data_IF_311762479311
#
_entry.id   IF_311762479311
#
_cell.length_a   1.000
_cell.length_b   1.000
_cell.length_c   1.000
_cell.angle_alpha   90.00
_cell.angle_beta   90.00
_cell.angle_gamma   90.00
#
_symmetry.space_group_name_H-M   'P 1'
#
loop_
_entity.id
_entity.type
_entity.pdbx_description
1 polymer ?
#
# COMPACT_ATOMS: atom_id res chain seq x y z
N UNK A 1 19.29 -16.58 -8.05
CA UNK A 1 18.02 -16.56 -9.29
C UNK A 1 17.68 -15.28 -9.77
N UNK A 2 17.81 -14.82 -10.82
CA UNK A 2 17.98 -13.84 -11.11
C UNK A 2 16.52 -12.85 -11.07
N UNK A 3 16.67 -11.44 -11.10
CA UNK A 3 15.21 -10.87 -10.95
C UNK A 3 15.04 -11.23 -13.10
N UNK A 4 15.57 -11.11 -13.47
CA UNK A 4 15.91 -11.89 -15.03
C UNK A 4 15.30 -12.73 -14.96
N UNK A 5 15.22 -13.97 -13.91
CA UNK A 5 14.92 -15.39 -14.54
C UNK A 5 13.55 -15.23 -14.05
N UNK A 6 13.10 -14.15 -13.29
CA UNK A 6 11.23 -13.88 -13.09
C UNK A 6 10.76 -13.28 -13.82
N UNK A 7 10.97 -12.70 -14.98
CA UNK A 7 10.78 -12.42 -16.30
C UNK A 7 10.72 -13.52 -17.32
N UNK A 8 11.14 -14.57 -16.80
CA UNK A 8 10.91 -16.14 -17.84
C UNK A 8 9.95 -16.71 -17.18
N UNK A 9 9.11 -16.24 -15.92
CA UNK A 9 7.95 -16.93 -15.68
C UNK A 9 6.84 -15.63 -15.98
N UNK A 10 6.04 -16.48 -17.36
CA UNK A 10 4.44 -15.87 -18.19
C UNK A 10 4.17 -14.91 -17.54
N UNK A 11 4.43 -13.96 -17.00
CA UNK A 11 3.82 -12.74 -16.20
C UNK A 11 3.99 -11.76 -16.71
N UNK A 12 3.34 -10.61 -16.50
CA UNK A 12 3.45 -9.46 -17.71
C UNK A 12 3.86 -8.40 -16.76
N UNK A 13 4.85 -8.22 -16.75
CA UNK A 13 5.44 -7.07 -15.94
C UNK A 13 4.43 -5.68 -16.04
N UNK A 14 3.98 -5.38 -16.76
CA UNK A 14 3.32 -4.00 -16.07
C UNK A 14 1.62 -4.03 -16.02
N UNK A 15 1.15 -5.90 -15.79
CA UNK A 15 -0.09 -5.66 -14.70
C UNK A 15 -0.09 -7.03 -13.75
N UNK A 16 0.71 -7.27 -13.97
CA UNK A 16 1.40 -8.56 -12.55
C UNK A 16 0.91 -9.98 -13.02
N UNK A 17 0.38 -10.00 -13.68
CA UNK A 17 -0.88 -11.63 -13.98
C UNK A 17 0.02 -12.40 -14.93
N UNK A 18 0.14 -13.59 -14.50
CA UNK A 18 0.26 -14.89 -15.18
C UNK A 18 -0.07 -15.44 -16.71
N UNK A 19 -1.45 -14.91 -16.92
CA UNK A 19 -1.75 -15.41 -17.70
C UNK A 19 -2.08 -14.18 -19.02
N UNK A 20 -1.50 -13.03 -19.01
CA UNK A 20 -1.84 -11.42 -19.58
C UNK A 20 -2.14 -11.75 -20.99
N UNK A 21 -3.20 -11.95 -21.08
CA UNK A 21 -4.59 -11.59 -22.43
C UNK A 21 -4.24 -11.30 -23.96
N UNK A 22 -2.56 -10.58 -23.77
CA UNK A 22 -2.44 -9.82 -24.59
C UNK A 22 -0.66 -10.23 -24.96
N UNK A 23 -1.14 -10.06 -26.67
CA UNK A 23 0.15 -10.56 -27.01
C UNK A 23 1.96 -10.07 -26.65
N UNK A 24 2.40 -10.52 -26.58
CA UNK A 24 3.86 -10.48 -26.75
C UNK A 24 4.34 -10.16 -28.21
N UNK A 25 4.57 -8.41 -28.51
CA UNK A 25 4.94 -8.35 -29.84
C UNK A 25 6.74 -7.85 -29.49
N UNK A 26 7.62 -8.30 -30.69
CA UNK A 26 9.19 -8.41 -30.46
C UNK A 26 9.02 -6.57 -30.02
N UNK A 27 8.63 -5.68 -30.36
CA UNK A 27 8.79 -4.35 -29.76
C UNK A 27 8.67 -4.41 -28.33
N UNK A 28 7.99 -5.02 -27.96
CA UNK A 28 7.87 -5.10 -26.38
C UNK A 28 9.60 -5.78 -25.22
N UNK A 29 9.90 -7.11 -26.17
CA UNK A 29 11.45 -7.29 -25.62
C UNK A 29 12.46 -6.25 -25.91
N UNK A 30 12.35 -5.76 -26.96
CA UNK A 30 13.17 -3.96 -26.94
C UNK A 30 13.34 -2.94 -26.09
N UNK A 31 11.75 -2.88 -26.07
CA UNK A 31 11.80 -1.99 -24.41
C UNK A 31 11.93 -2.03 -23.30
N UNK A 32 11.68 -3.78 -22.76
CA UNK A 32 12.05 -4.38 -21.75
C UNK A 32 13.50 -4.30 -21.55
N UNK A 33 14.37 -4.44 -22.56
CA UNK A 33 15.83 -4.37 -22.63
C UNK A 33 16.11 -3.16 -22.33
N UNK A 34 15.71 -2.05 -23.01
CA UNK A 34 16.04 -0.63 -21.94
C UNK A 34 16.01 -0.35 -21.10
N UNK A 35 14.60 -0.97 -20.60
CA UNK A 35 14.19 -0.42 -19.22
C UNK A 35 14.92 -1.56 -18.22
N UNK A 36 15.37 -2.70 -18.46
CA UNK A 36 16.74 -3.43 -17.87
C UNK A 36 18.04 -2.48 -17.72
N UNK A 37 18.04 -2.13 -18.83
CA UNK A 37 19.47 -1.53 -19.12
C UNK A 37 19.60 0.05 -18.86
N UNK A 38 18.36 0.65 -18.58
CA UNK A 38 18.47 2.03 -17.72
C UNK A 38 18.02 1.60 -15.87
N UNK A 39 17.71 0.77 -15.79
CA UNK A 39 17.72 -0.07 -14.20
C UNK A 39 18.63 -0.56 -13.41
N UNK A 40 19.55 -1.15 -14.51
CA UNK A 40 21.18 -1.86 -14.46
C UNK A 40 22.25 -0.98 -14.40
N UNK A 41 22.02 0.07 -14.85
CA UNK A 41 22.77 1.90 -14.50
C UNK A 41 22.28 2.63 -13.64
N UNK A 42 21.11 2.79 -13.44
CA UNK A 42 20.50 3.09 -11.73
C UNK A 42 20.20 4.39 -12.21
N UNK A 43 19.36 4.48 -13.55
CA UNK A 43 18.67 5.95 -13.94
C UNK A 43 17.58 5.81 -13.85
N UNK A 44 16.94 5.82 -12.92
CA UNK A 44 15.62 5.77 -12.72
C UNK A 44 14.64 6.72 -13.66
N UNK A 45 14.76 7.93 -13.43
CA UNK A 45 14.26 8.90 -14.59
C UNK A 45 13.84 7.99 -15.86
N UNK A 46 14.77 7.92 -16.87
CA UNK A 46 14.48 6.68 -17.87
C UNK A 46 14.31 5.34 -17.68
N UNK A 47 14.28 4.73 -16.59
CA UNK A 47 13.33 3.53 -16.06
C UNK A 47 12.07 3.74 -16.39
N UNK A 48 11.27 5.11 -15.43
CA UNK A 48 10.27 5.69 -14.91
C UNK A 48 9.86 5.94 -16.65
N UNK A 49 10.78 6.77 -17.94
CA UNK A 49 10.07 7.36 -18.99
C UNK A 49 9.77 5.95 -19.66
N UNK A 50 10.84 4.72 -20.33
CA UNK A 50 10.25 3.69 -20.77
C UNK A 50 9.25 3.24 -20.06
N UNK A 51 8.84 2.80 -18.91
CA UNK A 51 7.98 1.96 -18.61
C UNK A 51 6.69 2.96 -19.04
N UNK A 52 6.77 3.95 -18.44
CA UNK A 52 5.70 5.47 -19.50
C UNK A 52 5.23 5.08 -20.97
N UNK A 53 6.31 4.47 -21.65
CA UNK A 53 6.58 4.79 -23.23
C UNK A 53 6.07 2.62 -23.49
N UNK A 54 5.85 2.23 -22.70
CA UNK A 54 4.91 0.71 -22.72
C UNK A 54 3.93 1.32 -22.46
N UNK A 55 3.44 1.84 -21.44
CA UNK A 55 1.55 2.22 -21.59
C UNK A 55 1.33 3.20 -22.72
N UNK A 56 2.26 3.62 -23.27
CA UNK A 56 1.94 4.44 -24.52
C UNK A 56 1.46 3.78 -25.73
N UNK A 57 2.71 2.39 -26.11
CA UNK A 57 2.45 1.77 -27.08
C UNK A 57 1.15 0.48 -27.09
N UNK A 58 0.54 0.71 -26.18
CA UNK A 58 -0.77 -0.14 -25.85
C UNK A 58 -1.75 0.39 -26.56
N UNK A 59 -1.66 2.28 -26.59
CA UNK A 59 -2.49 3.02 -27.32
C UNK A 59 -3.28 2.35 -29.19
N UNK A 60 -2.14 1.95 -29.54
CA UNK A 60 -2.90 1.67 -31.07
C UNK A 60 -3.85 0.28 -31.11
N UNK A 61 -3.79 -0.50 -29.84
CA UNK A 61 -4.44 -1.66 -30.12
C UNK A 61 -5.71 -1.32 -28.76
N UNK A 62 -5.74 -0.25 -28.16
CA UNK A 62 -7.43 -0.21 -27.44
C UNK A 62 -8.41 0.54 -28.09
N UNK A 63 -9.45 0.20 -28.12
CA UNK A 63 -10.40 1.04 -28.62
C UNK A 63 -10.61 2.24 -27.90
N UNK A 64 -11.06 2.84 -28.88
CA UNK A 64 -11.62 4.36 -28.70
C UNK A 64 -12.67 4.97 -27.44
N UNK A 65 -12.53 4.23 -26.18
CA UNK A 65 -13.65 4.47 -25.00
C UNK A 65 -12.61 5.53 -24.12
N UNK A 66 -11.20 5.75 -23.51
CA UNK A 66 -10.62 6.37 -22.93
C UNK A 66 -9.73 7.39 -22.71
N UNK A 67 -10.19 8.37 -23.72
CA UNK A 67 -8.95 9.46 -24.03
C UNK A 67 -8.84 10.11 -22.65
N UNK A 68 -9.80 10.18 -21.67
CA UNK A 68 -9.87 11.86 -20.77
C UNK A 68 -9.04 10.75 -19.37
N UNK A 69 -8.78 9.42 -19.75
CA UNK A 69 -8.03 8.88 -18.68
C UNK A 69 -6.56 8.81 -18.59
N UNK A 70 -6.33 9.32 -19.73
CA UNK A 70 -4.78 8.73 -19.85
C UNK A 70 -4.22 10.21 -19.72
N UNK A 71 -4.93 10.94 -20.38
CA UNK A 71 -4.53 12.47 -19.85
C UNK A 71 -3.95 13.08 -18.80
N UNK A 72 -5.18 12.79 -17.61
CA UNK A 72 -5.20 12.59 -15.99
C UNK A 72 -3.66 11.78 -15.95
N UNK A 73 -4.08 10.28 -16.11
CA UNK A 73 -2.83 9.68 -15.70
C UNK A 73 -1.42 10.19 -16.12
N UNK A 74 -0.99 10.29 -17.42
CA UNK A 74 0.20 11.16 -17.56
C UNK A 74 0.23 12.09 -16.38
N UNK A 75 -0.73 13.24 -16.27
CA UNK A 75 -0.40 14.40 -15.58
C UNK A 75 -0.20 13.88 -13.76
N UNK A 76 -1.01 12.98 -13.86
CA UNK A 76 -0.84 12.56 -12.40
C UNK A 76 0.59 11.66 -12.42
N UNK A 77 1.06 10.75 -13.18
CA UNK A 77 2.64 10.65 -13.14
C UNK A 77 3.57 11.52 -12.90
N UNK A 78 3.27 12.44 -13.70
CA UNK A 78 4.37 13.71 -13.49
C UNK A 78 4.76 14.08 -12.47
N UNK A 79 3.17 14.29 -11.57
CA UNK A 79 3.01 15.58 -10.94
C UNK A 79 3.15 14.54 -9.66
N UNK A 80 3.05 13.07 -9.44
CA UNK A 80 3.50 12.10 -8.77
C UNK A 80 4.98 12.02 -8.10
N UNK A 81 5.04 12.53 -6.55
CA UNK A 81 6.20 12.70 -6.03
C UNK A 81 6.89 11.52 -5.23
N UNK A 82 5.55 10.36 -4.80
CA UNK A 82 5.93 9.34 -4.59
C UNK A 82 7.38 8.77 -5.12
N UNK A 83 7.49 7.79 -4.44
CA UNK A 83 8.68 6.75 -4.51
C UNK A 83 7.43 5.45 -4.71
N UNK A 84 8.14 5.23 -6.09
CA UNK A 84 7.14 4.14 -7.14
C UNK A 84 7.40 2.37 -6.07
N UNK A 85 7.38 1.53 -6.68
CA UNK A 85 7.28 0.40 -6.23
C UNK A 85 8.98 0.12 -6.63
N UNK A 86 9.18 0.93 -8.35
CA UNK A 86 10.64 0.22 -8.70
C UNK A 86 11.70 1.46 -7.77
N UNK A 87 11.23 2.07 -6.86
CA UNK A 87 12.07 2.65 -6.43
C UNK A 87 12.20 2.34 -5.04
N UNK A 88 11.11 1.31 -4.41
CA UNK A 88 11.28 0.50 -3.70
C UNK A 88 11.91 -0.62 -3.77
N UNK A 89 11.67 -1.02 -4.99
CA UNK A 89 12.92 -2.26 -5.40
C UNK A 89 14.36 -1.38 -5.67
N UNK A 90 14.69 -0.45 -6.54
CA UNK A 90 16.22 0.02 -6.02
C UNK A 90 16.57 0.55 -4.71
N UNK A 91 16.00 0.74 -3.84
CA UNK A 91 16.66 0.85 -2.29
C UNK A 91 17.19 -0.08 -1.79
N UNK A 92 16.04 -1.28 -2.21
CA UNK A 92 16.43 -2.91 -1.82
C UNK A 92 17.96 -3.41 -2.22
N UNK A 93 18.05 -3.11 -3.67
CA UNK A 93 19.25 -3.19 -4.24
C UNK A 93 20.28 -2.10 -4.00
N UNK A 94 19.70 -1.32 -3.66
CA UNK A 94 21.05 -0.01 -3.22
C UNK A 94 21.78 -1.07 -1.55
N UNK A 95 21.56 -1.90 -1.27
CA UNK A 95 21.92 -2.27 0.03
C UNK A 95 22.37 -1.38 1.25
N UNK A 96 21.58 -0.63 1.40
CA UNK A 96 21.44 0.01 2.31
C UNK A 96 21.20 -0.32 3.66
N UNK A 97 19.85 -0.99 3.34
CA UNK A 97 18.80 -1.60 4.52
C UNK A 97 18.17 -0.57 5.72
N UNK A 98 18.52 0.82 4.98
CA UNK A 98 17.72 2.18 5.59
C UNK A 98 16.34 1.65 5.98
N UNK A 99 15.70 2.33 6.69
CA UNK A 99 14.00 2.14 7.22
C UNK A 99 13.97 3.47 5.73
N UNK A 100 12.42 3.45 5.56
CA UNK A 100 11.82 3.95 5.33
C UNK A 100 10.51 4.43 5.48
N UNK A 101 9.82 5.43 5.84
CA UNK A 101 8.93 5.96 6.71
C UNK A 101 7.88 6.21 5.36
N UNK A 102 6.71 5.93 5.43
CA UNK A 102 5.50 6.15 4.51
C UNK A 102 5.45 7.72 3.97
N UNK A 103 5.95 8.66 4.55
CA UNK A 103 6.48 10.20 4.06
C UNK A 103 7.04 9.92 3.32
N UNK A 104 8.66 9.95 3.58
CA UNK A 104 9.97 9.30 2.32
C UNK A 104 8.88 8.85 1.08
N UNK A 105 8.21 7.56 1.38
CA UNK A 105 7.51 7.12 -0.04
C UNK A 105 6.61 8.03 -1.17
N UNK A 106 5.76 9.08 -0.01
CA UNK A 106 4.78 10.07 -0.58
C UNK A 106 3.35 9.33 -0.91
N UNK A 107 3.31 8.02 0.02
CA UNK A 107 1.92 7.44 0.25
C UNK A 107 1.14 7.50 1.96
N UNK A 108 1.56 8.42 2.53
CA UNK A 108 1.28 8.70 3.81
C UNK A 108 -0.01 8.97 3.92
N UNK A 109 -0.81 9.95 3.54
CA UNK A 109 -1.71 11.01 3.20
C UNK A 109 -3.04 9.76 2.77
N UNK A 110 -2.11 8.99 1.76
CA UNK A 110 -3.17 8.10 0.79
C UNK A 110 -3.16 7.03 1.89
N UNK A 111 -2.76 6.37 2.35
CA UNK A 111 -2.98 5.51 3.41
C UNK A 111 -3.47 5.90 4.52
N UNK A 112 -3.47 6.95 4.87
CA UNK A 112 -4.35 7.61 6.08
C UNK A 112 -5.86 7.56 5.99
N UNK A 113 -6.08 8.04 4.21
CA UNK A 113 -7.16 7.85 3.62
C UNK A 113 -8.15 6.54 3.84
N UNK A 114 -7.01 5.29 3.51
CA UNK A 114 -7.47 4.13 3.29
C UNK A 114 -7.92 3.99 4.86
N UNK A 115 -7.70 4.03 5.65
CA UNK A 115 -8.61 3.75 6.49
C UNK A 115 -9.65 4.03 7.22
N UNK A 116 -10.13 5.72 6.81
CA UNK A 116 -11.34 5.39 6.73
C UNK A 116 -12.44 5.84 5.80
N UNK A 117 -11.93 5.06 4.25
CA UNK A 117 -12.35 4.65 3.28
C UNK A 117 -13.53 3.32 3.57
N UNK A 118 -14.30 3.57 3.63
CA UNK A 118 -15.55 1.70 3.43
C UNK A 118 -15.05 1.45 2.40
N UNK A 119 -15.17 -0.12 2.19
CA UNK A 119 -14.69 -1.02 1.50
C UNK A 119 -13.34 -1.31 0.98
N UNK A 120 -12.35 -0.60 1.39
CA UNK A 120 -11.27 -0.47 1.54
C UNK A 120 -10.73 -1.87 1.72
N UNK A 121 -9.82 -2.81 0.99
CA UNK A 121 -9.37 -4.04 1.30
C UNK A 121 -10.11 -4.95 1.11
N UNK A 122 -10.58 -5.25 -0.24
CA UNK A 122 -12.01 -5.85 -0.30
C UNK A 122 -13.24 -6.17 1.25
N UNK A 123 -12.91 -5.22 2.01
CA UNK A 123 -14.24 -5.38 2.81
C UNK A 123 -15.94 -5.20 2.55
N UNK A 124 -16.53 -5.65 2.95
CA UNK A 124 -17.83 -5.66 2.69
C UNK A 124 -18.63 -4.68 3.17
N UNK A 125 -17.88 -3.91 4.28
CA UNK A 125 -19.18 -2.99 5.30
C UNK A 125 -18.22 -2.32 6.20
N UNK A 126 -18.50 -1.13 6.40
CA UNK A 126 -17.27 0.16 7.32
C UNK A 126 -16.35 -0.12 6.30
N UNK A 127 -15.48 0.69 7.31
CA UNK A 127 -13.81 1.46 7.06
C UNK A 127 -12.74 0.70 8.23
N UNK A 128 -11.82 0.74 8.38
CA UNK A 128 -10.96 0.24 9.55
C UNK A 128 -11.68 0.81 10.27
N UNK A 129 -11.30 1.96 10.64
CA UNK A 129 -11.55 3.04 11.76
C UNK A 129 -12.74 3.08 12.33
N UNK A 130 -14.36 2.70 11.72
CA UNK A 130 -15.25 2.72 11.61
C UNK A 130 -15.83 1.06 13.04
N UNK A 131 -15.17 0.06 12.25
CA UNK A 131 -15.30 -1.14 12.83
C UNK A 131 -14.30 -1.16 14.09
N UNK A 132 -13.05 -0.21 14.15
CA UNK A 132 -12.40 -0.37 15.05
C UNK A 132 -13.05 0.42 16.78
N UNK A 133 -13.82 1.38 15.81
CA UNK A 133 -15.09 1.93 16.87
C UNK A 133 -16.02 1.34 17.36
N UNK A 134 -16.75 0.42 16.52
CA UNK A 134 -17.79 -0.59 16.78
C UNK A 134 -17.54 -1.52 18.18
N UNK A 135 -15.85 -1.72 17.44
CA UNK A 135 -15.80 -3.26 18.64
C UNK A 135 -15.51 -2.22 20.27
N UNK A 136 -14.68 -0.96 20.13
CA UNK A 136 -14.81 0.12 21.47
C UNK A 136 -16.50 -0.21 21.92
N UNK A 137 -16.96 0.20 21.05
CA UNK A 137 -18.36 0.29 22.06
C UNK A 137 -19.02 -1.12 22.33
N UNK A 138 -18.76 -1.72 21.53
CA UNK A 138 -19.01 -3.08 22.14
C UNK A 138 -18.56 -3.53 23.59
N UNK A 139 -17.23 -2.89 23.89
CA UNK A 139 -15.73 -3.50 24.71
C UNK A 139 -15.52 -4.44 24.84
N UNK A 140 -14.91 -5.05 22.91
CA UNK A 140 -14.29 -5.94 22.77
C UNK A 140 -12.63 -5.80 22.90
N UNK A 141 -11.93 -4.41 22.52
CA UNK A 141 -10.82 -3.94 22.81
C UNK A 141 -10.73 -2.49 22.71
N UNK A 142 -9.39 -1.77 22.97
CA UNK A 142 -9.05 -0.62 23.42
C UNK A 142 -7.82 -0.35 21.71
N UNK A 143 -7.49 -1.56 21.16
CA UNK A 143 -6.36 -1.49 20.52
C UNK A 143 -6.10 -3.01 19.45
N UNK A 144 -6.04 -2.74 17.90
CA UNK A 144 -5.77 -3.88 17.16
C UNK A 144 -4.30 -3.70 16.42
N UNK A 145 -3.94 -5.12 15.98
CA UNK A 145 -3.04 -4.94 15.24
C UNK A 145 -3.37 -6.20 14.04
N UNK A 146 -3.51 -5.69 12.59
CA UNK A 146 -3.72 -6.98 11.29
C UNK A 146 -3.36 -6.92 10.51
N UNK A 147 -2.87 -7.32 9.43
CA UNK A 147 -2.57 -7.91 8.12
C UNK A 147 -3.65 -7.10 7.32
N UNK A 148 -3.40 -6.16 6.22
CA UNK A 148 -3.65 -5.68 5.06
C UNK A 148 -3.18 -5.49 3.59
N UNK A 149 -3.36 -5.90 2.41
CA UNK A 149 -3.36 -6.38 1.57
C UNK A 149 -3.06 -4.71 0.61
N UNK A 150 -2.07 -3.84 1.01
CA UNK A 150 -2.74 -2.39 0.14
C UNK A 150 -2.52 -2.66 -1.52
N UNK A 151 -1.52 -4.07 -2.23
CA UNK A 151 -1.84 -3.98 -3.29
C UNK A 151 -3.11 -4.30 -4.13
N UNK A 152 -4.60 -4.57 -2.80
CA UNK A 152 -5.89 -4.62 -3.54
C UNK A 152 -6.39 -2.99 -3.71
N UNK A 153 -6.08 -1.55 -3.55
CA UNK A 153 -5.96 -0.72 -3.28
C UNK A 153 -5.06 0.48 -4.16
N UNK A 154 -4.42 -0.19 -5.17
CA UNK A 154 -3.67 0.32 -6.29
C UNK A 154 -4.26 0.69 -7.33
N UNK A 155 -3.92 1.85 -7.64
CA UNK A 155 -4.68 2.80 -9.01
C UNK A 155 -3.92 2.27 -9.99
N UNK A 156 -2.60 1.88 -10.17
CA UNK A 156 -1.71 1.51 -11.05
C UNK A 156 -1.03 0.27 -10.88
N UNK A 157 -0.97 -0.74 -11.76
CA UNK A 157 -0.53 -1.95 -10.93
C UNK A 157 1.28 -1.88 -11.05
N UNK A 158 2.07 -2.48 -11.27
CA UNK A 158 3.53 -2.48 -10.76
C UNK A 158 3.95 -1.29 -10.77
N UNK A 159 3.61 -0.54 -10.97
CA UNK A 159 4.30 1.10 -10.62
C UNK A 159 3.31 1.67 -9.36
N UNK A 160 2.68 0.90 -8.74
CA UNK A 160 2.14 1.90 -7.60
C UNK A 160 2.62 1.13 -6.32
N UNK A 161 3.35 2.64 -5.82
CA UNK A 161 4.22 2.02 -4.18
C UNK A 161 3.04 1.29 -3.44
N UNK A 162 1.81 1.33 -3.37
CA UNK A 162 1.21 0.64 -2.63
C UNK A 162 0.94 -0.83 -3.09
N UNK A 163 1.36 -1.11 -4.41
CA UNK A 163 1.72 -2.80 -4.89
C UNK A 163 3.13 -3.29 -4.73
N UNK A 164 3.86 -2.35 -4.37
CA UNK A 164 5.38 -2.30 -3.65
C UNK A 164 5.05 -2.87 -2.43
N UNK A 165 4.65 -2.11 -1.63
CA UNK A 165 4.02 -2.51 0.07
C UNK A 165 3.24 -3.81 -0.18
N UNK A 166 2.38 -4.33 -1.24
CA UNK A 166 1.93 -5.42 -0.62
C UNK A 166 1.43 -5.42 0.31
N UNK A 167 1.65 -6.50 1.03
CA UNK A 167 1.05 -6.66 2.26
C UNK A 167 1.95 -6.01 3.60
N UNK A 168 1.07 -5.50 4.25
CA UNK A 168 1.41 -4.30 5.17
C UNK A 168 0.65 -4.73 6.51
N UNK A 169 1.45 -4.92 8.01
CA UNK A 169 0.79 -4.90 8.89
C UNK A 169 0.50 -3.34 9.52
N UNK A 170 -1.49 -3.20 9.67
CA UNK A 170 -1.22 -1.80 10.92
C UNK A 170 -2.37 -1.92 12.08
N UNK A 171 -1.88 -1.09 12.98
CA UNK A 171 -2.28 -1.05 14.61
C UNK A 171 -2.99 0.12 14.41
N UNK A 172 -3.82 -0.30 15.66
CA UNK A 172 -4.30 1.18 16.34
C UNK A 172 -4.75 0.88 17.85
N UNK A 173 -4.19 2.31 18.58
CA UNK A 173 -4.74 1.71 19.79
C UNK A 173 -5.42 3.48 20.30
N UNK A 174 -6.38 2.87 20.96
CA UNK A 174 -7.45 4.53 21.71
C UNK A 174 -6.15 4.68 22.83
N UNK A 175 -6.16 6.21 22.75
CA UNK A 175 -5.25 7.18 23.82
C UNK A 175 -6.16 8.11 24.09
N UNK A 176 -5.70 8.68 25.05
CA UNK A 176 -5.69 10.48 25.22
C UNK A 176 -7.84 10.48 25.67
N UNK A 177 -8.14 9.21 26.26
CA UNK A 177 -9.77 9.24 26.08
C UNK A 177 -10.01 10.65 26.98
N UNK A 178 -10.90 10.98 26.99
CA UNK A 178 -12.10 11.68 27.70
C UNK A 178 -13.67 11.20 27.54
N UNK A 179 -14.40 11.37 28.88
CA UNK A 179 -15.94 10.80 28.35
C UNK A 179 -16.56 11.96 28.95
N UNK A 180 -17.34 12.29 28.81
CA UNK A 180 -18.94 13.01 28.88
C UNK A 180 -20.50 12.46 28.94
N UNK A 181 -20.78 12.44 29.87
CA UNK A 181 -22.16 11.81 30.15
C UNK A 181 -22.86 12.25 29.42
N UNK A 182 -23.72 11.18 28.15
CA UNK A 182 -24.48 12.20 27.64
C UNK A 182 -25.64 11.05 27.24
N UNK A 183 -27.06 11.45 28.01
CA UNK A 183 -28.22 10.50 27.61
C UNK A 183 -28.10 9.38 29.27
N UNK A 184 -28.14 8.09 28.28
CA UNK A 184 -28.54 6.93 28.86
C UNK A 184 -26.21 6.17 28.69
N UNK A 185 -25.66 6.91 28.07
CA UNK A 185 -24.16 6.51 27.63
C UNK A 185 -23.55 7.80 27.77
N UNK A 186 -22.47 7.31 27.40
CA UNK A 186 -21.19 8.46 27.03
C UNK A 186 -21.12 8.88 25.69
N UNK A 187 -20.37 10.14 25.23
CA UNK A 187 -19.98 10.60 24.65
C UNK A 187 -18.36 10.64 24.31
N UNK A 188 -17.84 9.80 23.91
CA UNK A 188 -16.04 9.32 23.99
C UNK A 188 -15.23 10.06 23.06
N UNK A 189 -14.64 11.11 23.68
CA UNK A 189 -13.22 11.29 22.84
C UNK A 189 -12.00 10.89 23.15
N UNK A 190 -11.19 10.55 21.84
CA UNK A 190 -10.24 10.22 22.08
C UNK A 190 -9.10 10.15 20.79
N UNK A 191 -7.82 9.72 21.17
CA UNK A 191 -7.14 9.62 19.83
C UNK A 191 -6.69 8.30 19.03
N UNK A 192 -6.75 7.90 18.45
CA UNK A 192 -6.46 6.41 17.97
C UNK A 192 -4.61 6.93 17.10
N UNK A 193 -3.67 6.13 17.70
CA UNK A 193 -2.34 6.45 17.35
C UNK A 193 -2.11 4.70 16.79
N UNK A 194 -2.41 5.62 15.33
CA UNK A 194 -2.06 4.03 13.95
C UNK A 194 -0.37 4.12 13.53
N UNK A 195 -0.66 2.55 13.59
CA UNK A 195 1.09 2.41 13.10
C UNK A 195 0.84 1.39 12.06
N UNK A 196 1.80 1.90 10.82
CA UNK A 196 2.00 0.91 10.22
C UNK A 196 3.53 0.68 9.69
N UNK A 197 3.72 -1.33 9.68
CA UNK A 197 4.76 -1.98 9.98
C UNK A 197 4.61 -2.86 8.77
N UNK A 198 5.67 -2.56 7.60
CA UNK A 198 5.84 -3.56 7.09
C UNK A 198 7.52 -4.11 6.63
N UNK A 199 8.12 -5.45 6.26
CA UNK A 199 9.23 -5.57 5.91
C UNK A 199 9.23 -5.56 4.55
N UNK A 200 9.99 -5.00 3.61
CA UNK A 200 9.95 -4.85 2.27
C UNK A 200 11.16 -6.16 2.39
N UNK A 201 10.76 -7.24 1.54
CA UNK A 201 12.17 -8.02 0.97
C UNK A 201 12.21 -8.38 -0.36
N UNK A 202 12.84 -9.80 -0.84
CA UNK A 202 13.06 -9.38 -2.25
C UNK A 202 12.17 -9.24 -3.12
N UNK A 203 11.90 -8.79 -4.29
CA UNK A 203 11.31 -8.52 -5.80
C UNK A 203 10.42 -10.16 -5.95
N UNK A 204 10.78 -11.21 -6.00
CA UNK A 204 9.52 -12.36 -5.66
C UNK A 204 8.60 -12.05 -5.01
N UNK A 205 8.37 -11.16 -3.43
CA UNK A 205 7.86 -11.23 -2.64
C UNK A 205 6.45 -10.03 -3.65
N UNK A 206 6.97 -9.12 -3.86
CA UNK A 206 6.32 -7.77 -4.49
C UNK A 206 5.90 -8.16 -5.87
N UNK A 207 6.25 -9.19 -6.50
CA UNK A 207 5.80 -9.75 -7.96
C UNK A 207 4.95 -10.99 -7.40
N UNK A 208 4.98 -11.91 -6.67
CA UNK A 208 3.95 -12.84 -6.05
C UNK A 208 4.53 -14.13 -7.03
N UNK A 209 5.86 -14.14 -7.13
CA UNK A 209 6.58 -15.20 -8.21
C UNK A 209 7.27 -16.54 -7.60
N UNK A 210 7.56 -16.34 -6.09
CA UNK A 210 7.96 -17.46 -5.30
C UNK A 210 7.22 -17.74 -4.08
N UNK A 211 7.67 -18.61 -3.25
CA UNK A 211 7.75 -19.10 -1.70
C UNK A 211 8.48 -18.41 -0.76
N UNK A 212 9.68 -18.15 -1.22
CA UNK A 212 10.73 -18.04 -0.06
C UNK A 212 11.97 -16.98 -0.57
N UNK A 213 11.69 -15.80 0.51
CA UNK A 213 12.54 -15.06 0.50
C UNK A 213 14.14 -15.30 -0.23
N UNK A 214 14.03 -15.19 -1.37
CA UNK A 214 15.94 -14.62 -1.49
C UNK A 214 16.77 -13.60 -1.67
N UNK A 215 16.63 -13.12 -0.59
CA UNK A 215 17.48 -11.80 -0.45
C UNK A 215 18.80 -11.92 -0.80
N UNK A 216 19.53 -12.93 -1.82
CA UNK A 216 21.13 -12.35 -2.17
C UNK A 216 21.41 -10.74 -2.65
N UNK A 217 20.26 -10.59 -3.56
CA UNK A 217 20.88 -9.38 -4.10
C UNK A 217 20.91 -7.83 -3.87
N UNK A 218 20.39 -8.06 -2.91
CA UNK A 218 19.68 -6.84 -1.75
C UNK A 218 19.72 -6.81 -0.16
N UNK A 219 19.37 -5.62 0.41
CA UNK A 219 19.47 -5.64 1.52
C UNK A 219 17.77 -5.44 2.25
N UNK A 220 16.92 -6.64 2.78
CA UNK A 220 15.35 -6.50 3.24
C UNK A 220 15.58 -4.24 4.08
N UNK A 221 14.36 -3.88 4.01
CA UNK A 221 14.49 -2.87 4.61
C UNK A 221 12.80 -2.42 5.80
N UNK A 222 13.34 -1.85 6.80
CA UNK A 222 11.45 -1.59 7.09
C UNK A 222 11.08 -0.30 5.99
N UNK A 223 9.20 -0.44 6.34
CA UNK A 223 9.00 0.49 6.17
C UNK A 223 7.51 0.40 6.70
N UNK A 224 8.35 1.75 7.60
CA UNK A 224 7.17 2.36 9.02
C UNK A 224 6.25 3.53 8.61
N UNK A 225 5.07 3.72 9.24
CA UNK A 225 4.26 4.80 9.69
C UNK A 225 3.36 5.18 10.56
N UNK A 226 3.74 6.24 11.39
CA UNK A 226 2.74 6.92 12.06
C UNK A 226 2.04 8.19 12.26
N UNK A 227 0.83 8.30 12.58
CA UNK A 227 -0.20 8.89 12.23
C UNK A 227 -1.39 8.62 13.31
N UNK A 228 -2.09 9.63 13.88
CA UNK A 228 -2.92 10.07 14.97
C UNK A 228 -4.33 10.41 13.84
N UNK A 229 -5.62 10.00 14.41
CA UNK A 229 -6.67 10.51 14.02
C UNK A 229 -7.64 10.88 15.95
N UNK A 230 -8.47 11.81 15.34
CA UNK A 230 -9.29 12.06 16.63
C UNK A 230 -10.38 11.92 16.22
N UNK A 231 -10.99 11.28 17.62
CA UNK A 231 -12.44 10.23 17.04
C UNK A 231 -13.54 10.66 18.31
N UNK A 232 -14.52 10.35 17.55
CA UNK A 232 -15.81 10.91 19.03
C UNK A 232 -17.11 9.70 18.47
N UNK A 233 -17.17 9.50 19.15
CA UNK A 233 -18.43 8.26 19.49
C UNK A 233 -19.36 7.88 20.21
N UNK A 234 -20.40 7.48 20.73
CA UNK A 234 -21.22 6.68 21.62
C UNK A 234 -20.51 5.63 21.97
N UNK A 235 -20.67 5.64 23.42
CA UNK A 235 -20.77 4.31 23.93
C UNK A 235 -22.16 4.37 25.21
N UNK A 236 -22.22 3.25 25.31
CA UNK A 236 -23.48 3.00 26.12
C UNK A 236 -23.06 2.68 27.58
N UNK A 237 -23.93 3.25 28.55
CA UNK A 237 -23.03 3.24 29.76
C UNK A 237 -23.02 2.26 30.36
N UNK A 238 -23.27 0.60 30.41
CA UNK A 238 -23.28 -0.21 30.95
C UNK A 238 -21.41 -0.85 30.13
N UNK A 239 -21.70 -0.81 29.19
CA UNK A 239 -20.34 -0.85 28.15
C UNK A 239 -19.26 -0.43 28.64
N UNK A 240 -19.52 1.29 28.23
CA UNK A 240 -18.31 2.13 29.04
C UNK A 240 -17.72 1.60 31.12
N UNK A 241 -18.69 1.62 31.65
CA UNK A 241 -18.33 1.97 32.93
C UNK A 241 -17.71 0.23 33.36
N UNK A 242 -18.18 -0.93 32.87
CA UNK A 242 -17.88 -2.38 33.23
C UNK A 242 -16.63 -2.82 32.07
N UNK A 243 -16.54 -2.59 31.03
CA UNK A 243 -15.30 -2.92 29.81
C UNK A 243 -14.16 -1.76 29.41
N UNK A 244 -14.68 -0.77 29.06
CA UNK A 244 -13.93 0.25 27.86
C UNK A 244 -12.81 0.95 29.42
N UNK A 245 -13.75 1.06 30.43
CA UNK A 245 -12.66 1.82 31.51
C UNK A 245 -11.92 0.51 31.72
N UNK A 246 -11.75 -0.84 32.07
CA UNK A 246 -10.80 -1.75 32.40
C UNK A 246 -10.09 -2.01 31.06
N UNK A 247 -10.26 -1.89 30.27
CA UNK A 247 -9.79 -1.82 28.91
C UNK A 247 -8.63 -0.45 29.10
N UNK A 248 -8.96 0.51 29.21
CA UNK A 248 -8.20 1.64 29.65
C UNK A 248 -7.37 1.87 30.22
N UNK A 249 -7.68 0.82 31.34
CA UNK A 249 -6.55 0.82 32.48
C UNK A 249 -5.18 0.12 32.42
N UNK A 250 -5.26 -0.78 31.51
CA UNK A 250 -4.28 -1.55 31.12
C UNK A 250 -2.99 -1.06 30.43
#
# INVERSE_FOLDING_TARGET
MDFLNGLGKNICPVCGEKECKYPKDKRWEKVLNRLMENYAKGNMTRVKMEYLNLLSLRKSNFSKTSIGATQAFNDNAKKDNSMSSFGLLSHFFGKSGREISLSEIGVHDQIRGLMQKPGAFGRSEGSIQSRFISQIQNGERIDFKNGYDFGTEKKVPVYDPLWGIGGATVSGKLTDVSAEKMGDGYNVYGVIHYKLYDKFTDPYDTFNWGKEDNNWFGEPFDITGEWKENVNFHVERQIFENKVMQLLKK
#
